data_IF_901105023785
#
_entry.id   IF_901105023785
#
_cell.length_a   1.000
_cell.length_b   1.000
_cell.length_c   1.000
_cell.angle_alpha   90.00
_cell.angle_beta   90.00
_cell.angle_gamma   90.00
#
_symmetry.space_group_name_H-M   'P 1'
#
loop_
_entity.id
_entity.type
_entity.pdbx_description
1 polymer ?
#
# COMPACT_ATOMS: atom_id res chain seq x y z
N UNK A 1 16.73 -16.02 67.47
CA UNK A 1 17.75 -16.25 66.20
C UNK A 1 16.78 -16.48 65.07
N UNK A 2 17.01 -14.73 64.85
CA UNK A 2 16.29 -14.12 63.50
C UNK A 2 16.94 -14.63 62.15
N UNK A 3 15.98 -14.69 61.98
CA UNK A 3 15.95 -15.01 60.06
C UNK A 3 15.55 -14.23 59.20
N UNK A 4 16.50 -13.49 58.63
CA UNK A 4 15.81 -12.40 57.71
C UNK A 4 15.20 -12.59 56.70
N UNK A 5 14.75 -11.52 56.43
CA UNK A 5 14.06 -11.19 54.99
C UNK A 5 15.00 -11.89 53.59
N UNK A 6 14.38 -12.52 53.05
CA UNK A 6 15.01 -12.24 51.33
C UNK A 6 13.52 -11.76 50.78
N UNK A 7 13.93 -10.84 49.90
CA UNK A 7 13.48 -10.13 49.54
C UNK A 7 13.02 -10.42 47.69
N UNK A 8 12.18 -11.02 47.44
CA UNK A 8 11.90 -11.99 46.18
C UNK A 8 12.34 -10.15 45.36
N UNK A 9 13.13 -9.91 44.54
CA UNK A 9 12.45 -9.32 43.26
C UNK A 9 12.38 -9.73 42.36
N UNK A 10 10.87 -9.32 42.43
CA UNK A 10 9.92 -9.66 41.37
C UNK A 10 10.03 -8.97 39.90
N UNK A 11 11.21 -9.47 38.81
CA UNK A 11 12.01 -8.59 37.76
C UNK A 11 10.26 -8.39 37.04
N UNK A 12 9.99 -7.46 36.40
CA UNK A 12 8.67 -7.25 35.80
C UNK A 12 9.50 -7.03 33.87
N UNK A 13 9.43 -8.57 33.88
CA UNK A 13 9.81 -8.74 32.35
C UNK A 13 8.87 -8.64 31.33
N UNK A 14 8.98 -7.07 30.97
CA UNK A 14 8.32 -6.67 29.85
C UNK A 14 8.46 -7.35 28.62
N UNK A 15 7.35 -8.36 28.46
CA UNK A 15 7.79 -9.51 26.83
C UNK A 15 6.81 -8.64 26.32
N UNK A 16 8.04 -7.33 25.68
CA UNK A 16 6.77 -7.32 24.16
C UNK A 16 6.68 -8.44 23.37
N UNK A 17 5.57 -8.58 23.06
CA UNK A 17 4.71 -9.84 22.40
C UNK A 17 5.15 -8.60 21.23
N UNK A 18 6.16 -9.53 20.66
CA UNK A 18 6.65 -9.20 18.97
C UNK A 18 5.82 -10.55 18.60
N UNK A 19 4.70 -9.60 17.54
CA UNK A 19 3.68 -10.65 16.99
C UNK A 19 4.02 -10.90 16.39
N UNK A 20 4.79 -11.82 15.70
CA UNK A 20 5.31 -12.87 14.71
C UNK A 20 3.80 -13.20 13.67
N UNK A 21 4.28 -13.78 12.24
CA UNK A 21 3.60 -14.13 11.52
C UNK A 21 2.33 -15.13 11.85
N UNK A 22 1.36 -14.53 12.32
CA UNK A 22 0.20 -15.38 12.95
C UNK A 22 -0.91 -15.98 11.00
N UNK A 23 -0.66 -17.55 10.63
CA UNK A 23 -1.31 -17.89 9.54
C UNK A 23 -2.31 -18.76 10.06
N UNK A 24 -3.59 -18.31 10.38
CA UNK A 24 -5.08 -19.18 10.18
C UNK A 24 -5.76 -19.69 8.78
N UNK A 25 -5.37 -20.84 9.07
CA UNK A 25 -5.90 -21.69 7.68
C UNK A 25 -7.08 -22.10 7.96
N UNK A 26 -8.26 -22.13 7.36
CA UNK A 26 -9.41 -22.93 7.10
C UNK A 26 -9.52 -23.45 5.72
N UNK A 27 -9.27 -25.07 6.07
CA UNK A 27 -9.62 -25.36 5.08
C UNK A 27 -10.91 -26.68 4.49
N UNK A 28 -11.97 -25.33 5.21
CA UNK A 28 -13.71 -25.69 5.28
C UNK A 28 -13.75 -25.36 3.60
N UNK A 29 -14.56 -26.08 2.93
CA UNK A 29 -14.87 -25.74 1.56
C UNK A 29 -14.55 -26.39 0.42
N UNK A 30 -12.66 -27.02 0.72
CA UNK A 30 -12.44 -27.38 -0.44
C UNK A 30 -11.41 -28.88 -0.27
N UNK A 31 -10.13 -29.11 -0.54
CA UNK A 31 -9.28 -30.16 0.19
C UNK A 31 -8.46 -30.41 1.40
N UNK A 32 -8.76 -30.99 2.34
CA UNK A 32 -8.00 -31.59 3.43
C UNK A 32 -6.57 -30.99 3.09
N UNK A 33 -5.82 -31.31 2.02
CA UNK A 33 -4.60 -30.88 1.96
C UNK A 33 -3.80 -28.88 1.68
N UNK A 34 -4.48 -28.46 2.07
CA UNK A 34 -4.55 -26.76 2.03
C UNK A 34 -3.60 -26.76 3.22
N UNK A 35 -3.74 -27.01 4.20
CA UNK A 35 -3.07 -26.99 5.53
C UNK A 35 -1.37 -27.14 5.02
N UNK A 36 -1.68 -28.41 5.13
CA UNK A 36 -0.01 -29.01 4.10
C UNK A 36 0.75 -28.23 3.29
N UNK A 37 0.12 -27.40 2.44
CA UNK A 37 0.18 -27.04 1.08
C UNK A 37 1.06 -25.25 1.44
N UNK A 38 0.03 -24.88 2.63
CA UNK A 38 0.29 -23.41 2.82
C UNK A 38 1.70 -23.57 3.62
N UNK A 39 1.67 -24.72 4.59
CA UNK A 39 3.30 -24.89 5.05
C UNK A 39 4.03 -25.09 4.75
N UNK A 40 4.28 -25.82 3.44
CA UNK A 40 5.30 -25.97 2.37
C UNK A 40 5.62 -24.87 1.56
N UNK A 41 4.36 -23.59 1.25
CA UNK A 41 4.94 -22.77 0.82
C UNK A 41 5.39 -21.92 1.88
N UNK A 42 5.54 -21.69 3.16
CA UNK A 42 6.28 -21.06 4.07
C UNK A 42 7.39 -21.38 4.20
N UNK A 43 7.60 -22.93 4.30
CA UNK A 43 9.00 -23.60 4.80
C UNK A 43 10.00 -23.16 3.06
N UNK A 44 9.19 -23.15 1.87
CA UNK A 44 9.92 -22.54 0.54
C UNK A 44 10.88 -21.19 0.76
N UNK A 45 9.94 -20.21 1.49
CA UNK A 45 10.42 -18.96 1.61
C UNK A 45 11.37 -18.80 2.48
N UNK A 46 11.29 -19.84 4.00
CA UNK A 46 12.20 -20.25 4.83
C UNK A 46 13.45 -20.41 4.20
N UNK A 47 13.35 -21.53 3.14
CA UNK A 47 14.45 -21.60 2.28
C UNK A 47 15.31 -21.23 1.73
N UNK A 48 14.47 -19.91 1.36
CA UNK A 48 14.89 -18.90 0.11
C UNK A 48 15.56 -17.83 1.33
N UNK A 49 15.79 -17.86 2.87
CA UNK A 49 16.72 -17.18 3.28
C UNK A 49 15.92 -15.99 4.09
N UNK A 50 14.44 -16.03 3.82
CA UNK A 50 13.54 -14.96 4.24
C UNK A 50 13.15 -15.34 5.75
N UNK A 51 12.98 -14.28 6.43
CA UNK A 51 12.97 -14.41 8.06
C UNK A 51 11.46 -14.64 8.04
N UNK A 52 10.20 -15.59 8.07
CA UNK A 52 9.54 -15.02 8.16
C UNK A 52 8.47 -14.82 9.53
N UNK A 53 9.34 -15.35 10.47
CA UNK A 53 8.59 -14.73 12.14
C UNK A 53 9.06 -13.81 12.39
N UNK A 54 9.96 -12.82 11.72
CA UNK A 54 9.89 -10.94 12.09
C UNK A 54 8.91 -10.52 11.21
N UNK A 55 8.12 -11.06 10.39
CA UNK A 55 6.82 -10.39 9.87
C UNK A 55 5.67 -10.57 10.99
N UNK A 56 5.27 -9.12 11.53
CA UNK A 56 4.44 -8.81 12.28
C UNK A 56 2.63 -8.68 11.08
N UNK A 57 2.39 -10.23 11.16
CA UNK A 57 1.30 -9.83 10.35
C UNK A 57 0.21 -10.79 10.47
N UNK A 58 -1.26 -10.90 10.59
CA UNK A 58 -1.67 -11.93 10.71
C UNK A 58 -2.77 -12.30 9.12
N UNK A 59 -2.85 -13.36 8.58
CA UNK A 59 -3.04 -13.80 7.42
C UNK A 59 -3.89 -15.04 7.49
N UNK A 60 -5.26 -15.02 6.76
CA UNK A 60 -6.37 -16.19 7.08
C UNK A 60 -6.21 -16.57 5.15
N UNK A 61 -6.22 -18.36 5.26
CA UNK A 61 -5.89 -18.58 4.23
C UNK A 61 -7.19 -19.68 4.11
N UNK A 62 -8.21 -19.12 3.15
CA UNK A 62 -9.46 -20.40 2.81
C UNK A 62 -9.81 -20.52 1.84
N UNK A 63 -10.90 -21.35 1.62
CA UNK A 63 -11.43 -21.25 0.13
C UNK A 63 -12.02 -20.45 -0.21
N UNK A 64 -12.08 -19.85 -1.28
CA UNK A 64 -12.85 -18.75 -1.45
C UNK A 64 -13.92 -19.53 -2.77
N UNK A 65 -15.26 -18.30 -2.88
CA UNK A 65 -16.11 -18.44 -4.19
C UNK A 65 -15.59 -18.57 -5.24
N UNK A 66 -15.95 -19.53 -6.22
CA UNK A 66 -15.14 -19.34 -7.42
C UNK A 66 -15.49 -18.23 -8.67
N UNK A 67 -16.95 -17.60 -7.97
CA UNK A 67 -17.27 -16.43 -8.57
C UNK A 67 -16.85 -14.86 -8.56
N UNK A 68 -15.82 -15.26 -6.78
CA UNK A 68 -14.51 -13.76 -6.27
C UNK A 68 -13.54 -14.32 -6.95
N UNK A 69 -13.25 -14.94 -7.34
CA UNK A 69 -11.97 -14.97 -7.88
C UNK A 69 -11.79 -15.15 -9.39
N UNK A 70 -12.90 -15.62 -10.17
CA UNK A 70 -12.83 -15.80 -11.82
C UNK A 70 -12.35 -16.95 -11.93
N UNK A 71 -12.23 -17.67 -13.73
CA UNK A 71 -12.29 -18.33 -14.18
C UNK A 71 -10.60 -19.00 -14.28
N UNK A 72 -10.12 -18.10 -14.19
CA UNK A 72 -8.68 -18.16 -14.15
C UNK A 72 -7.73 -17.69 -12.87
N UNK A 73 -8.33 -17.69 -11.75
CA UNK A 73 -7.30 -17.05 -10.86
C UNK A 73 -7.33 -18.06 -10.06
N UNK A 74 -6.39 -19.18 -9.73
CA UNK A 74 -6.20 -20.11 -8.37
C UNK A 74 -6.07 -19.47 -6.91
N UNK A 75 -5.32 -18.19 -6.79
CA UNK A 75 -5.72 -17.77 -5.37
C UNK A 75 -5.79 -16.19 -5.70
N UNK A 76 -6.44 -15.71 -4.66
CA UNK A 76 -6.49 -14.17 -4.75
C UNK A 76 -6.11 -13.54 -2.92
N UNK A 77 -5.20 -12.61 -3.40
CA UNK A 77 -4.93 -12.10 -1.73
C UNK A 77 -5.54 -10.60 -1.51
N UNK A 78 -6.47 -10.13 -0.94
CA UNK A 78 -6.61 -8.97 -0.50
C UNK A 78 -7.10 -8.75 1.06
N UNK A 79 -6.99 -7.48 1.36
CA UNK A 79 -7.52 -6.99 2.59
C UNK A 79 -8.59 -7.46 3.91
N UNK A 80 -8.50 -7.94 4.41
CA UNK A 80 -9.28 -8.69 5.53
C UNK A 80 -10.28 -7.72 6.12
N UNK A 81 -11.56 -7.81 5.86
CA UNK A 81 -12.76 -6.89 6.20
C UNK A 81 -12.74 -7.14 8.12
N UNK A 82 -11.93 -8.04 8.57
CA UNK A 82 -12.27 -8.95 9.74
C UNK A 82 -10.97 -7.91 10.40
N UNK A 83 -10.97 -6.97 11.55
CA UNK A 83 -9.88 -6.49 12.40
C UNK A 83 -8.69 -6.81 13.13
N UNK A 84 -9.26 -8.15 13.30
CA UNK A 84 -8.48 -9.25 13.55
C UNK A 84 -6.83 -9.71 12.56
N UNK A 85 -7.42 -9.72 11.49
CA UNK A 85 -6.67 -10.30 9.84
C UNK A 85 -6.28 -9.22 9.38
N UNK A 86 -5.01 -8.93 8.95
CA UNK A 86 -4.47 -7.92 8.11
C UNK A 86 -4.74 -8.26 6.27
N UNK A 87 -5.02 -9.72 6.15
CA UNK A 87 -5.35 -10.24 5.20
C UNK A 87 -5.80 -11.84 5.09
N UNK A 88 -6.87 -11.82 4.04
CA UNK A 88 -7.18 -12.79 3.79
C UNK A 88 -6.82 -13.45 2.20
N UNK A 89 -6.42 -14.32 2.23
CA UNK A 89 -5.85 -15.42 0.70
C UNK A 89 -7.13 -16.26 0.68
N UNK A 90 -7.31 -16.51 -0.37
CA UNK A 90 -8.67 -17.03 -0.59
C UNK A 90 -8.04 -17.98 -2.37
N UNK A 91 -8.22 -19.06 -1.78
CA UNK A 91 -7.66 -20.27 -2.90
C UNK A 91 -9.05 -20.78 -3.75
N UNK A 92 -8.81 -21.10 -4.84
CA UNK A 92 -9.54 -21.67 -5.82
C UNK A 92 -9.96 -23.20 -5.41
N UNK A 93 -11.10 -23.46 -4.93
CA UNK A 93 -11.16 -25.15 -4.86
C UNK A 93 -10.66 -25.98 -5.86
N UNK A 94 -11.22 -25.86 -6.97
CA UNK A 94 -10.71 -26.35 -8.10
C UNK A 94 -9.14 -26.58 -9.03
N UNK A 95 -8.94 -25.14 -8.88
CA UNK A 95 -7.74 -24.30 -10.27
C UNK A 95 -6.66 -24.68 -9.21
N UNK A 96 -6.30 -24.69 -8.01
CA UNK A 96 -5.19 -24.80 -7.03
C UNK A 96 -4.49 -25.91 -6.88
N UNK A 97 -5.35 -27.04 -7.25
CA UNK A 97 -4.70 -28.41 -7.57
C UNK A 97 -3.63 -28.41 -8.97
N UNK A 98 -3.72 -27.66 -9.65
CA UNK A 98 -3.29 -27.33 -10.77
C UNK A 98 -2.32 -26.55 -10.86
N UNK A 99 -1.90 -25.45 -9.84
CA UNK A 99 -1.08 -24.34 -9.73
C UNK A 99 -0.68 -24.37 -8.41
N UNK A 100 0.58 -25.42 -8.28
CA UNK A 100 1.20 -25.76 -7.02
C UNK A 100 1.85 -24.29 -6.61
N UNK A 101 2.24 -23.04 -7.20
CA UNK A 101 3.27 -21.96 -7.27
C UNK A 101 2.17 -21.24 -6.74
N UNK A 102 0.87 -20.90 -7.08
CA UNK A 102 0.08 -20.03 -6.08
C UNK A 102 0.10 -19.84 -4.83
N UNK A 103 0.12 -20.89 -4.31
CA UNK A 103 0.33 -20.57 -2.27
C UNK A 103 1.60 -20.21 -2.36
N UNK A 104 2.87 -19.85 -3.20
CA UNK A 104 4.33 -19.30 -2.98
C UNK A 104 4.03 -17.75 -3.21
N UNK A 105 3.77 -17.86 -4.31
CA UNK A 105 3.35 -16.26 -4.56
C UNK A 105 2.31 -15.55 -3.81
N UNK A 106 1.14 -16.11 -3.43
CA UNK A 106 0.39 -15.33 -2.40
C UNK A 106 0.47 -15.22 -1.32
N UNK A 107 1.88 -16.24 -0.87
CA UNK A 107 2.01 -15.90 0.93
C UNK A 107 3.39 -15.22 0.50
N UNK A 108 4.09 -15.30 -0.72
CA UNK A 108 4.67 -14.08 -0.75
C UNK A 108 4.66 -12.75 -0.52
N UNK A 109 3.63 -12.60 -1.07
CA UNK A 109 2.97 -11.40 -1.61
C UNK A 109 2.06 -11.03 0.10
N UNK A 110 1.98 -11.68 0.82
CA UNK A 110 1.18 -11.43 2.45
C UNK A 110 2.66 -11.37 3.28
N UNK A 111 3.90 -11.79 2.92
CA UNK A 111 5.00 -11.47 3.95
C UNK A 111 5.41 -10.01 3.29
N UNK A 112 4.77 -9.52 2.25
CA UNK A 112 5.51 -7.80 2.19
C UNK A 112 6.07 -7.88 0.57
N UNK A 113 6.26 -9.20 -0.08
CA UNK A 113 6.45 -9.22 -1.33
C UNK A 113 5.43 -8.31 -2.51
N UNK A 114 6.19 -7.56 -3.37
CA UNK A 114 5.60 -6.76 -4.94
C UNK A 114 5.41 -8.01 -5.88
N UNK A 115 4.86 -7.94 -6.54
CA UNK A 115 4.58 -8.32 -7.88
C UNK A 115 5.44 -8.19 -8.88
N UNK A 116 6.44 -9.14 -9.06
CA UNK A 116 7.49 -8.99 -10.14
C UNK A 116 7.98 -9.88 -10.98
N UNK A 117 9.35 -10.28 -10.86
CA UNK A 117 9.98 -11.59 -11.35
C UNK A 117 9.68 -12.86 -10.79
N UNK A 118 10.09 -14.07 -11.19
CA UNK A 118 10.72 -15.41 -10.54
C UNK A 118 9.40 -15.36 -9.49
N UNK A 119 9.60 -16.15 -8.13
CA UNK A 119 8.62 -16.65 -7.34
C UNK A 119 6.91 -15.36 -7.49
N UNK A 120 7.19 -14.21 -7.43
CA UNK A 120 6.47 -13.13 -7.32
C UNK A 120 5.56 -12.55 -8.62
N UNK A 121 5.30 -13.38 -9.74
CA UNK A 121 5.43 -13.55 -11.06
C UNK A 121 3.50 -13.80 -10.94
N UNK A 122 2.89 -13.08 -11.37
CA UNK A 122 1.57 -13.90 -11.03
C UNK A 122 1.19 -14.66 -12.46
N UNK A 123 1.92 -14.68 -13.44
CA UNK A 123 2.17 -15.24 -14.36
C UNK A 123 2.40 -16.90 -14.49
N UNK A 124 3.92 -16.83 -13.74
CA UNK A 124 3.99 -18.42 -13.40
C UNK A 124 4.00 -19.22 -12.01
N UNK A 125 2.94 -18.46 -10.91
CA UNK A 125 2.04 -18.58 -10.24
C UNK A 125 1.07 -19.51 -10.56
N UNK A 126 0.49 -18.90 -11.50
CA UNK A 126 -1.00 -19.83 -12.36
C UNK A 126 -0.58 -21.03 -13.39
N UNK A 127 0.71 -21.18 -13.46
CA UNK A 127 1.67 -21.97 -14.38
C UNK A 127 1.30 -23.65 -13.47
N UNK A 128 1.47 -24.85 -14.25
CA UNK A 128 1.88 -25.62 -13.92
C UNK A 128 3.42 -26.28 -13.09
N UNK A 129 4.15 -25.70 -13.62
CA UNK A 129 5.49 -25.45 -13.13
C UNK A 129 5.72 -24.96 -12.25
N UNK A 130 5.72 -25.65 -10.79
CA UNK A 130 5.99 -25.13 -9.44
C UNK A 130 7.26 -23.94 -9.19
N UNK A 131 7.14 -22.56 -9.05
CA UNK A 131 8.47 -21.81 -9.21
C UNK A 131 8.31 -21.80 -7.44
N UNK A 132 9.61 -22.38 -7.13
CA UNK A 132 10.30 -21.88 -5.72
C UNK A 132 10.62 -20.35 -5.89
N UNK A 133 11.01 -19.84 -4.39
CA UNK A 133 11.49 -19.23 -3.91
C UNK A 133 13.31 -19.16 -4.44
N UNK A 134 13.64 -17.98 -4.44
CA UNK A 134 14.79 -18.07 -4.65
C UNK A 134 15.61 -16.89 -3.84
N UNK A 135 16.90 -16.92 -3.24
CA UNK A 135 17.77 -15.71 -1.73
C UNK A 135 17.26 -14.55 -2.77
N UNK A 136 16.98 -14.53 -4.42
CA UNK A 136 17.26 -13.05 -4.54
C UNK A 136 15.40 -12.53 -4.97
N UNK A 137 14.38 -13.70 -4.55
CA UNK A 137 12.89 -13.19 -4.30
C UNK A 137 12.88 -12.65 -2.73
N UNK A 138 13.57 -13.37 -1.77
CA UNK A 138 13.96 -13.48 -0.64
C UNK A 138 13.95 -11.90 -0.23
N UNK A 139 15.17 -11.91 -0.88
CA UNK A 139 15.82 -10.57 -0.80
C UNK A 139 15.32 -8.95 -0.90
N UNK A 140 14.16 -9.51 -2.10
CA UNK A 140 13.71 -8.40 -3.05
C UNK A 140 11.93 -8.20 -1.64
N UNK A 141 11.83 -9.11 -0.91
CA UNK A 141 10.77 -9.07 0.26
C UNK A 141 10.94 -8.18 1.26
N UNK A 142 12.65 -8.45 1.59
CA UNK A 142 13.12 -8.11 2.99
C UNK A 142 13.68 -6.77 2.72
N UNK A 143 14.04 -5.99 1.40
CA UNK A 143 14.20 -4.87 0.31
C UNK A 143 13.14 -4.29 1.27
N UNK A 144 11.99 -4.44 0.46
CA UNK A 144 10.80 -3.70 0.53
C UNK A 144 9.97 -3.57 1.89
N UNK A 145 10.08 -4.65 3.14
CA UNK A 145 9.83 -4.15 3.82
C UNK A 145 10.61 -3.53 4.96
N UNK A 146 11.65 -2.89 4.37
CA UNK A 146 12.76 -1.77 5.04
C UNK A 146 12.35 -0.59 4.35
N UNK A 147 11.81 -0.72 3.44
CA UNK A 147 11.29 0.96 2.70
C UNK A 147 10.13 1.52 3.74
N UNK A 148 10.53 2.58 4.19
CA UNK A 148 9.39 3.54 4.66
C UNK A 148 8.29 3.63 3.52
N UNK A 149 6.94 3.19 4.49
CA UNK A 149 5.62 3.59 3.67
C UNK A 149 5.44 4.98 3.18
N UNK A 150 6.49 5.89 3.76
CA UNK A 150 6.37 7.25 3.28
C UNK A 150 7.53 7.47 2.28
N UNK A 151 7.93 6.40 2.52
CA UNK A 151 9.29 6.79 0.76
C UNK A 151 8.43 6.12 -0.33
N UNK A 152 7.75 7.32 -0.95
CA UNK A 152 6.81 7.10 -2.08
C UNK A 152 7.45 7.32 -3.62
N UNK A 153 8.83 7.33 -3.63
CA UNK A 153 9.95 7.63 -4.58
C UNK A 153 10.76 6.46 -5.03
N UNK A 154 10.72 5.60 -3.27
CA UNK A 154 11.60 4.81 -3.12
C UNK A 154 13.14 4.55 -3.47
N UNK A 155 13.62 5.97 -2.89
CA UNK A 155 14.71 6.54 -3.16
C UNK A 155 15.84 5.85 -1.84
N UNK A 156 14.83 5.38 -0.83
CA UNK A 156 15.44 5.26 0.54
C UNK A 156 15.38 6.67 1.92
N UNK A 157 14.74 7.45 1.49
CA UNK A 157 14.81 8.61 1.99
C UNK A 157 13.69 9.30 2.17
N UNK A 158 12.81 9.62 2.99
CA UNK A 158 11.66 10.06 3.41
C UNK A 158 12.12 11.65 3.07
N UNK A 159 11.81 12.21 1.88
CA UNK A 159 11.93 13.86 1.59
C UNK A 159 10.81 14.67 0.97
N UNK A 160 11.46 16.24 0.45
CA UNK A 160 10.49 17.02 0.00
C UNK A 160 10.06 15.80 -1.68
N UNK A 161 10.50 15.30 -2.18
CA UNK A 161 10.01 14.61 -3.39
C UNK A 161 8.97 13.53 -2.97
N UNK A 162 9.24 13.43 -2.15
CA UNK A 162 7.87 11.99 -1.22
C UNK A 162 6.70 13.31 -1.06
N UNK A 163 6.75 13.92 -0.40
CA UNK A 163 5.99 15.24 0.23
C UNK A 163 4.92 15.99 -0.88
N UNK A 164 6.37 16.14 -2.42
CA UNK A 164 5.36 16.25 -3.39
C UNK A 164 4.60 15.57 -4.46
N UNK A 165 5.04 13.83 -4.23
CA UNK A 165 4.21 12.85 -4.94
C UNK A 165 3.09 12.50 -3.72
N UNK A 166 3.03 12.92 -2.64
CA UNK A 166 1.88 12.54 -1.87
C UNK A 166 0.74 14.02 -2.26
N UNK A 167 1.07 14.88 -2.27
CA UNK A 167 0.28 16.40 -2.41
C UNK A 167 0.15 15.80 -4.21
N UNK A 168 0.52 15.51 -4.84
CA UNK A 168 -0.32 15.50 -6.29
C UNK A 168 -1.25 13.90 -6.49
N UNK A 169 -1.28 13.44 -5.24
CA UNK A 169 -2.42 12.61 -5.18
C UNK A 169 -3.53 12.81 -4.14
N UNK A 170 -3.26 14.28 -3.47
CA UNK A 170 -4.15 14.82 -2.34
C UNK A 170 -5.61 14.77 -2.85
N UNK A 171 -6.81 13.62 -1.96
CA UNK A 171 -7.54 13.58 -2.46
C UNK A 171 -8.21 12.54 -3.30
N UNK A 172 -7.48 11.73 -3.73
CA UNK A 172 -7.50 10.66 -4.66
C UNK A 172 -8.23 9.29 -3.48
N UNK A 173 -9.15 8.67 -4.28
CA UNK A 173 -10.27 7.57 -3.32
C UNK A 173 -9.85 6.17 -4.21
N UNK A 174 -10.08 4.74 -3.93
CA UNK A 174 -9.61 3.61 -4.25
C UNK A 174 -8.59 2.67 -3.04
N UNK A 175 -8.73 1.65 -3.93
CA UNK A 175 -7.28 0.56 -3.09
C UNK A 175 -5.96 0.55 -3.36
N UNK A 176 -4.71 0.49 -2.61
CA UNK A 176 -3.81 0.66 -3.10
C UNK A 176 -2.90 1.97 -3.37
N UNK A 177 -3.83 2.99 -3.42
CA UNK A 177 -3.39 4.37 -3.65
C UNK A 177 -2.09 4.68 -3.00
N UNK A 178 -0.25 4.87 -3.81
CA UNK A 178 0.66 5.29 -3.04
C UNK A 178 0.73 6.21 -2.24
N UNK A 179 -0.40 6.83 -2.12
CA UNK A 179 -0.22 8.47 -0.92
C UNK A 179 -0.83 7.81 -0.01
N UNK A 180 -1.87 6.85 0.28
CA UNK A 180 -3.01 6.41 1.44
C UNK A 180 -1.96 5.41 2.27
N UNK A 181 -1.44 6.51 3.25
CA UNK A 181 -0.31 5.68 4.29
C UNK A 181 -0.86 5.33 5.38
N UNK A 182 -2.05 5.55 5.73
CA UNK A 182 -3.21 4.89 6.84
C UNK A 182 -3.88 3.65 6.61
N UNK A 183 -4.01 3.91 4.96
CA UNK A 183 -4.63 2.82 4.59
C UNK A 183 -6.46 2.85 4.57
N UNK A 184 -7.16 3.85 4.64
CA UNK A 184 -8.41 4.08 4.77
C UNK A 184 -9.17 4.14 3.17
N UNK A 185 -8.41 4.67 2.45
CA UNK A 185 -8.90 4.71 1.15
C UNK A 185 -9.14 5.74 0.17
N UNK A 186 -8.48 6.57 1.31
CA UNK A 186 -8.08 8.24 0.90
C UNK A 186 -7.39 8.67 1.46
N UNK A 187 -6.45 9.37 -0.17
CA UNK A 187 -5.36 10.25 0.28
C UNK A 187 -5.84 11.58 0.95
N UNK A 188 -5.66 11.56 2.09
CA UNK A 188 -5.84 12.70 2.96
C UNK A 188 -5.03 13.63 3.97
N UNK A 189 -5.62 14.49 5.17
CA UNK A 189 -4.88 15.08 6.29
C UNK A 189 -4.22 13.87 6.94
N UNK A 190 -4.75 12.56 7.70
CA UNK A 190 -4.33 12.12 8.17
C UNK A 190 -2.64 11.38 7.44
N UNK A 191 -2.88 11.30 6.19
CA UNK A 191 -1.76 10.82 5.49
C UNK A 191 -0.39 11.88 5.47
N UNK A 192 -0.71 13.37 5.44
CA UNK A 192 -0.08 14.16 5.12
C UNK A 192 1.04 14.16 6.77
N UNK A 193 -0.36 14.10 8.13
CA UNK A 193 0.50 13.60 9.31
C UNK A 193 1.59 12.64 9.37
N UNK A 194 1.13 11.09 8.80
CA UNK A 194 1.89 10.40 9.41
C UNK A 194 3.33 10.38 8.28
N UNK A 195 2.92 11.41 7.17
CA UNK A 195 4.44 11.45 6.53
C UNK A 195 5.51 12.53 7.19
N UNK A 196 4.27 13.65 7.49
CA UNK A 196 5.25 14.46 8.64
C UNK A 196 6.33 13.77 9.94
N UNK A 197 5.65 12.90 10.33
CA UNK A 197 6.24 11.92 11.65
C UNK A 197 7.29 11.50 10.99
N UNK A 198 7.61 10.85 9.81
CA UNK A 198 8.61 10.14 9.30
C UNK A 198 9.68 11.20 8.35
N UNK A 199 9.50 12.25 7.77
CA UNK A 199 9.84 13.02 7.13
C UNK A 199 10.84 13.72 7.29
N UNK A 200 12.45 13.48 7.10
CA UNK A 200 13.56 13.73 7.17
C UNK A 200 14.01 14.91 6.03
N UNK A 201 14.83 15.88 6.53
CA UNK A 201 15.53 16.86 6.29
C UNK A 201 16.40 16.13 5.46
N UNK A 202 16.72 16.08 4.32
CA UNK A 202 17.85 15.15 3.58
C UNK A 202 18.28 16.79 2.86
N UNK A 203 19.93 16.51 3.50
CA UNK A 203 20.58 17.62 2.64
C UNK A 203 20.53 17.87 1.36
N UNK A 204 19.78 19.02 0.94
CA UNK A 204 20.00 18.90 -1.11
C UNK A 204 21.01 18.49 -1.56
N UNK A 205 20.58 17.55 -2.00
CA UNK A 205 22.24 17.03 -3.14
C UNK A 205 21.96 18.28 -4.37
N UNK A 206 22.98 18.63 -3.48
CA UNK A 206 23.94 19.69 -5.30
C UNK A 206 24.43 18.69 -6.13
N UNK A 207 23.64 18.61 -7.25
CA UNK A 207 23.98 18.30 -8.24
C UNK A 207 25.18 19.37 -8.53
N UNK A 208 25.99 18.93 -8.71
CA UNK A 208 26.92 19.98 -9.36
C UNK A 208 26.74 20.47 -10.07
N UNK A 209 26.60 21.69 -10.02
CA UNK A 209 26.29 22.73 -11.61
C UNK A 209 27.48 22.51 -12.24
N UNK A 210 27.41 21.61 -13.53
CA UNK A 210 27.93 21.68 -14.71
C UNK A 210 28.66 22.97 -14.52
N UNK A 211 29.96 23.32 -14.32
CA UNK A 211 30.40 24.89 -14.04
C UNK A 211 30.35 25.11 -15.15
N UNK A 212 29.90 27.24 -15.19
CA UNK A 212 28.78 27.51 -16.00
C UNK A 212 30.04 27.73 -17.30
N UNK A 213 29.14 27.06 -18.65
CA UNK A 213 30.19 26.79 -19.49
C UNK A 213 30.43 29.03 -19.71
N UNK A 214 31.95 28.84 -20.30
CA UNK A 214 32.66 29.76 -20.57
C UNK A 214 32.12 31.38 -20.73
N UNK A 215 32.15 32.15 -19.72
CA UNK A 215 31.54 33.46 -19.57
C UNK A 215 31.15 33.88 -21.11
N UNK A 216 30.20 34.58 -21.52
CA UNK A 216 29.65 35.31 -22.68
C UNK A 216 30.79 36.19 -23.24
N UNK A 217 31.14 36.07 -24.37
CA UNK A 217 32.38 37.13 -24.62
C UNK A 217 31.58 38.40 -24.47
N UNK A 218 32.82 39.55 -24.32
CA UNK A 218 32.65 40.88 -23.73
C UNK A 218 31.81 41.80 -24.56
N UNK A 219 31.07 42.53 -24.39
CA UNK A 219 30.20 43.13 -25.34
C UNK A 219 31.19 43.46 -26.29
N UNK A 220 31.43 43.55 -27.13
CA UNK A 220 31.87 44.37 -28.20
C UNK A 220 30.83 44.87 -29.10
N UNK A 221 30.55 46.24 -29.43
CA UNK A 221 30.32 46.77 -30.20
C UNK A 221 28.55 46.92 -30.61
N UNK A 222 27.73 47.04 -29.40
CA UNK A 222 26.48 47.28 -29.35
C UNK A 222 26.08 49.02 -30.64
N UNK A 223 25.18 48.40 -32.15
CA UNK A 223 25.27 49.59 -32.84
C UNK A 223 24.48 50.89 -31.81
N UNK A 224 24.39 51.58 -31.83
CA UNK A 224 23.73 52.82 -30.83
C UNK A 224 22.09 52.79 -31.57
N UNK A 225 21.29 52.10 -30.86
CA UNK A 225 19.90 52.42 -31.10
C UNK A 225 19.41 53.63 -30.61
N UNK A 226 18.78 54.68 -31.95
CA UNK A 226 18.03 55.71 -32.07
C UNK A 226 17.01 56.15 -30.88
N UNK A 227 16.83 56.81 -29.59
CA UNK A 227 15.69 57.46 -29.37
C UNK A 227 14.24 57.08 -28.76
N UNK A 228 14.64 57.71 -27.54
CA UNK A 228 12.81 56.73 -27.14
C UNK A 228 11.68 57.16 -27.62
N UNK A 229 10.56 56.21 -28.05
CA UNK A 229 9.45 56.86 -27.86
C UNK A 229 8.66 56.75 -26.73
N UNK A 230 7.62 57.78 -26.92
CA UNK A 230 7.21 58.48 -25.97
C UNK A 230 6.13 57.62 -25.40
N UNK A 231 5.81 57.52 -24.27
CA UNK A 231 4.16 57.52 -23.63
C UNK A 231 3.02 57.73 -24.26
N UNK A 232 1.98 56.24 -24.34
CA UNK A 232 0.53 56.23 -24.29
C UNK A 232 -0.19 55.60 -23.38
N UNK A 233 -0.20 57.07 -22.48
CA UNK A 233 -1.53 56.97 -21.49
C UNK A 233 -2.83 56.62 -22.21
N UNK A 234 -3.31 55.88 -21.63
CA UNK A 234 -4.67 55.01 -22.14
C UNK A 234 -5.50 54.45 -21.17
N UNK A 235 -6.19 55.48 -20.29
CA UNK A 235 -7.70 55.42 -19.54
C UNK A 235 -8.97 54.90 -20.35
N UNK A 236 -9.55 53.49 -19.94
CA UNK A 236 -10.78 53.86 -19.76
C UNK A 236 -11.14 52.75 -18.84
N UNK A 237 -11.82 52.56 -17.68
CA UNK A 237 -12.97 52.91 -17.18
C UNK A 237 -13.96 52.41 -17.90
N UNK A 238 -14.60 51.51 -17.34
CA UNK A 238 -15.57 51.17 -18.02
C UNK A 238 -16.26 49.62 -17.02
N UNK A 239 -17.09 49.58 -15.82
CA UNK A 239 -18.42 49.88 -15.83
C UNK A 239 -18.99 48.67 -15.04
N UNK A 240 -19.96 48.94 -14.08
CA UNK A 240 -20.58 47.83 -13.67
C UNK A 240 -21.57 46.83 -14.46
N UNK A 241 -21.86 45.87 -14.00
CA UNK A 241 -23.22 44.96 -13.83
C UNK A 241 -23.20 44.00 -12.23
N UNK A 242 -23.37 44.26 -11.69
CA UNK A 242 -24.87 44.05 -11.12
C UNK A 242 -25.59 42.79 -11.37
N UNK A 243 -25.98 41.96 -10.59
CA UNK A 243 -27.07 41.21 -10.38
C UNK A 243 -27.08 39.38 -10.66
N UNK A 244 -27.67 39.49 -9.65
CA UNK A 244 -28.03 38.05 -9.31
C UNK A 244 -27.25 36.93 -9.54
N UNK A 245 -27.82 35.69 -8.59
CA UNK A 245 -28.65 34.70 -7.98
C UNK A 245 -27.99 34.11 -6.79
N UNK A 246 -28.50 33.76 -5.53
CA UNK A 246 -28.34 32.25 -4.84
C UNK A 246 -29.14 31.18 -4.95
N UNK A 247 -28.40 30.54 -5.45
CA UNK A 247 -29.84 29.44 -5.56
C UNK A 247 -29.38 28.57 -4.55
N UNK A 248 -30.64 28.52 -3.52
CA UNK A 248 -31.58 27.52 -2.51
C UNK A 248 -31.69 26.71 -2.75
N UNK A 249 -30.98 25.94 -2.71
CA UNK A 249 -31.34 24.22 -3.12
C UNK A 249 -31.50 23.41 -1.91
N UNK A 250 -32.33 23.45 -1.14
CA UNK A 250 -32.79 22.65 0.22
C UNK A 250 -33.32 21.62 0.13
N UNK A 251 -33.06 20.69 1.27
CA UNK A 251 -32.93 19.06 0.68
C UNK A 251 -34.07 18.66 0.85
N UNK A 252 -34.73 17.29 0.33
CA UNK A 252 -35.63 16.85 0.19
C UNK A 252 -35.92 15.55 -0.47
N UNK A 253 -35.51 14.45 -0.06
CA UNK A 253 -36.36 13.43 0.21
C UNK A 253 -36.00 12.14 0.90
N UNK A 254 -36.72 12.60 1.51
CA UNK A 254 -37.34 11.32 2.91
C UNK A 254 -38.57 10.69 2.09
N UNK A 255 -38.04 9.25 1.29
CA UNK A 255 -39.10 8.32 1.22
C UNK A 255 -38.60 7.18 1.97
N UNK A 256 -40.21 6.91 3.01
CA UNK A 256 -40.36 5.76 3.31
C UNK A 256 -40.27 4.11 2.48
N UNK A 257 -38.96 3.90 2.52
CA UNK A 257 -39.04 2.44 2.08
C UNK A 257 -40.13 1.59 2.62
N UNK A 258 -41.42 1.37 1.56
CA UNK A 258 -42.02 -0.02 2.36
C UNK A 258 -41.58 -0.69 1.82
N UNK A 259 -41.53 -1.34 3.38
CA UNK A 259 -41.40 -2.81 3.93
C UNK A 259 -42.29 -4.13 3.37
N UNK A 260 -42.55 -4.51 2.30
CA UNK A 260 -43.24 -5.69 2.24
C UNK A 260 -42.82 -6.85 3.00
N UNK A 261 -43.68 -8.10 3.86
CA UNK A 261 -43.76 -8.61 4.39
C UNK A 261 -43.73 -9.71 3.42
N UNK A 262 -42.39 -10.80 3.95
CA UNK A 262 -42.38 -12.23 2.95
C UNK A 262 -42.68 -12.86 4.17
N UNK A 263 -43.95 -13.30 3.40
CA UNK A 263 -44.43 -14.58 3.74
C UNK A 263 -43.63 -15.61 4.02
N UNK A 264 -43.47 -16.56 5.27
CA UNK A 264 -43.38 -17.61 4.88
C UNK A 264 -44.19 -18.64 5.09
N UNK A 265 -43.49 -19.38 3.56
CA UNK A 265 -43.80 -20.82 3.84
C UNK A 265 -43.72 -22.01 4.33
N UNK A 266 -44.28 -22.47 5.20
CA UNK A 266 -44.49 -23.77 5.83
C UNK A 266 -43.87 -24.74 4.75
N UNK A 267 -43.12 -25.39 5.18
CA UNK A 267 -42.53 -26.59 4.62
C UNK A 267 -43.51 -28.16 4.98
N UNK A 268 -44.03 -28.90 4.40
CA UNK A 268 -44.23 -30.04 4.96
C UNK A 268 -43.91 -31.38 4.66
#
# INVERSE_FOLDING_TARGET
MTYGRMALASLLLLAATTRALTLDVDPTGGSLVLEERVAAAVAAWRAAGLDVEAVERTVRVRYGEPSLLGPDVPVLVASSDDPAVDLDVFVHPELFEDAPGALVYAIGIALGGERGEGALDPRRAAGADAVLPSAADAAAIEATRLLDPADLNRDGVVDFEDLLLLALRMGERGVNIPGDLDGDGVVGATDVALMRERYTFAPLQRTPLEAPAAAPPAPGDLPAVPGPLESSDGATDDEATDAEDPVDEQPDDDQPIDEEPIEEEPAD
#
